data_IF_785338801430
#
_entry.id   IF_785338801430
#
_cell.length_a   1.000
_cell.length_b   1.000
_cell.length_c   1.000
_cell.angle_alpha   90.00
_cell.angle_beta   90.00
_cell.angle_gamma   90.00
#
_symmetry.space_group_name_H-M   'P 1'
#
loop_
_entity.id
_entity.type
_entity.pdbx_description
1 polymer ?
#
# COMPACT_ATOMS: atom_id res chain seq x y z
N UNK A 1 7.78 5.62 30.82
CA UNK A 1 7.86 4.90 29.71
C UNK A 1 7.09 3.56 30.10
N UNK A 2 5.86 3.29 29.22
CA UNK A 2 5.31 2.03 29.96
C UNK A 2 6.28 0.93 28.87
N UNK A 3 6.97 -0.25 28.79
CA UNK A 3 7.33 -1.46 28.32
C UNK A 3 6.82 -1.85 27.17
N UNK A 4 7.25 -1.72 25.63
CA UNK A 4 6.37 -2.20 24.78
C UNK A 4 6.36 -4.20 24.94
N UNK A 5 5.43 -4.89 24.77
CA UNK A 5 5.77 -5.89 25.27
C UNK A 5 5.45 -7.14 23.73
N UNK A 6 6.36 -8.20 23.62
CA UNK A 6 5.86 -8.89 22.34
C UNK A 6 5.06 -9.73 22.76
N UNK A 7 3.82 -9.88 21.88
CA UNK A 7 2.91 -10.75 21.97
C UNK A 7 2.45 -11.48 20.53
N UNK A 8 1.54 -12.28 20.85
CA UNK A 8 0.98 -13.82 19.41
C UNK A 8 -0.37 -13.87 20.09
N UNK A 9 -0.51 -13.22 18.50
CA UNK A 9 -1.98 -13.35 17.89
C UNK A 9 -2.44 -14.53 16.99
N UNK A 10 -3.41 -15.49 17.37
CA UNK A 10 -3.97 -16.27 16.06
C UNK A 10 -5.15 -15.72 15.70
N UNK A 11 -5.31 -15.67 14.18
CA UNK A 11 -6.68 -15.06 13.02
C UNK A 11 -7.10 -16.38 12.56
N UNK A 12 -8.11 -16.09 12.37
CA UNK A 12 -9.17 -17.14 12.15
C UNK A 12 -10.50 -16.93 10.98
N UNK A 13 -10.73 -17.51 9.85
CA UNK A 13 -12.26 -17.28 9.56
C UNK A 13 -12.63 -18.72 8.65
N UNK A 14 -13.69 -18.43 8.54
CA UNK A 14 -14.69 -19.77 7.35
C UNK A 14 -15.64 -19.17 6.87
N UNK A 15 -16.36 -17.55 6.76
CA UNK A 15 -17.23 -16.91 5.81
C UNK A 15 -16.79 -16.41 5.32
N UNK A 16 -17.60 -15.70 4.42
CA UNK A 16 -17.28 -14.94 2.82
C UNK A 16 -15.79 -14.78 2.35
N UNK A 17 -15.39 -13.68 2.01
CA UNK A 17 -14.21 -13.74 1.06
C UNK A 17 -12.94 -14.03 2.25
N UNK A 18 -12.54 -14.81 2.90
CA UNK A 18 -11.43 -15.68 3.95
C UNK A 18 -10.56 -14.81 3.71
N UNK A 19 -9.88 -14.81 3.17
CA UNK A 19 -8.29 -14.11 2.35
C UNK A 19 -8.30 -12.35 2.46
N UNK A 20 -9.38 -12.17 2.41
CA UNK A 20 -9.49 -10.67 2.25
C UNK A 20 -10.08 -10.19 4.04
N UNK A 21 -10.62 -10.91 4.58
CA UNK A 21 -11.13 -10.98 6.01
C UNK A 21 -9.94 -11.19 6.80
N UNK A 22 -8.86 -11.86 6.58
CA UNK A 22 -7.34 -12.21 7.25
C UNK A 22 -6.98 -10.90 6.77
N UNK A 23 -6.93 -10.92 5.88
CA UNK A 23 -5.98 -9.06 5.70
C UNK A 23 -6.46 -8.61 6.65
N UNK A 24 -7.57 -7.72 6.28
CA UNK A 24 -8.08 -7.22 6.91
C UNK A 24 -8.30 -6.67 8.46
N UNK A 25 -8.21 -7.71 9.13
CA UNK A 25 -7.82 -8.26 10.52
C UNK A 25 -6.44 -7.87 10.95
N UNK A 26 -5.35 -8.46 9.78
CA UNK A 26 -4.48 -7.37 10.24
C UNK A 26 -3.93 -6.16 10.35
N UNK A 27 -4.30 -5.64 8.65
CA UNK A 27 -4.80 -4.17 8.87
C UNK A 27 -5.00 -3.46 10.22
N UNK A 28 -5.73 -4.08 10.47
CA UNK A 28 -6.99 -3.21 12.01
C UNK A 28 -5.92 -3.56 13.38
N UNK A 29 -5.38 -4.99 13.14
CA UNK A 29 -4.62 -5.00 14.45
C UNK A 29 -3.37 -3.96 14.06
N UNK A 30 -2.30 -3.77 13.18
CA UNK A 30 -1.71 -2.43 12.71
C UNK A 30 -1.76 -0.91 13.33
N UNK A 31 -3.23 -1.18 13.90
CA UNK A 31 -3.62 0.30 14.54
C UNK A 31 -2.93 -0.14 16.19
N UNK A 32 -2.95 -1.38 16.98
CA UNK A 32 -2.82 -1.26 18.17
C UNK A 32 -1.37 -2.63 18.14
N UNK A 33 -0.61 -2.86 17.45
CA UNK A 33 0.46 -3.19 17.31
C UNK A 33 1.58 -3.17 16.41
N UNK A 34 2.28 -3.26 16.62
CA UNK A 34 3.27 -3.09 15.69
C UNK A 34 3.98 -4.13 15.25
N UNK A 35 3.29 -4.62 14.50
CA UNK A 35 3.72 -6.22 13.85
C UNK A 35 4.68 -6.61 12.59
N UNK A 36 5.70 -7.44 13.50
CA UNK A 36 6.91 -8.00 13.66
C UNK A 36 7.11 -9.18 12.62
N UNK A 37 5.94 -9.82 11.91
CA UNK A 37 6.07 -10.59 11.32
C UNK A 37 4.33 -11.90 11.37
N UNK A 38 4.01 -12.10 10.21
CA UNK A 38 2.64 -13.11 9.84
C UNK A 38 3.59 -14.48 9.71
N UNK A 39 3.18 -15.66 9.51
CA UNK A 39 2.40 -16.98 9.80
C UNK A 39 2.19 -16.57 8.34
N UNK A 40 2.38 -17.63 7.19
CA UNK A 40 1.53 -18.11 6.18
C UNK A 40 0.08 -18.57 6.93
N UNK A 41 -0.70 -18.42 5.72
CA UNK A 41 -2.08 -19.23 6.01
C UNK A 41 -2.07 -20.68 5.58
N UNK A 42 -2.70 -21.11 6.71
CA UNK A 42 -3.30 -22.53 7.02
C UNK A 42 -4.46 -22.71 7.06
N UNK A 43 -5.11 -23.61 6.00
CA UNK A 43 -6.43 -24.39 5.52
C UNK A 43 -7.00 -25.47 6.62
N UNK A 44 -8.03 -25.18 7.65
CA UNK A 44 -8.22 -26.32 8.55
C UNK A 44 -9.32 -26.48 8.65
N UNK A 45 -9.92 -27.98 8.88
CA UNK A 45 -11.81 -28.23 9.04
C UNK A 45 -11.67 -27.75 9.99
N UNK A 46 -13.36 -27.29 10.08
CA UNK A 46 -13.79 -26.53 11.55
C UNK A 46 -13.93 -27.47 12.63
N UNK A 47 -13.38 -27.26 14.00
CA UNK A 47 -13.19 -27.91 15.01
C UNK A 47 -15.02 -27.76 15.52
N UNK A 48 -15.56 -28.89 15.81
CA UNK A 48 -16.44 -29.36 16.90
C UNK A 48 -17.93 -29.45 15.88
N UNK A 49 -18.34 -28.06 15.46
CA UNK A 49 -19.69 -28.18 14.58
C UNK A 49 -18.85 -28.28 13.05
N UNK A 50 -19.16 -29.38 12.51
CA UNK A 50 -18.66 -30.10 11.09
C UNK A 50 -19.47 -29.57 9.99
N UNK A 51 -20.45 -28.99 10.32
CA UNK A 51 -21.57 -28.63 8.93
C UNK A 51 -20.84 -27.08 8.45
N UNK A 52 -19.23 -27.29 7.97
CA UNK A 52 -19.39 -25.41 8.00
C UNK A 52 -18.38 -25.71 6.81
N UNK A 53 -17.75 -24.13 6.22
CA UNK A 53 -16.90 -24.16 5.87
C UNK A 53 -15.48 -24.49 6.34
N UNK A 54 -14.20 -24.70 5.48
CA UNK A 54 -12.84 -24.79 5.86
C UNK A 54 -12.35 -23.39 6.68
N UNK A 55 -11.86 -23.29 7.83
CA UNK A 55 -11.37 -22.12 8.24
C UNK A 55 -10.19 -21.77 7.56
N UNK A 56 -9.58 -20.96 7.10
CA UNK A 56 -8.28 -20.12 7.36
C UNK A 56 -7.84 -19.71 8.23
N UNK A 57 -6.03 -19.55 8.44
CA UNK A 57 -5.78 -19.61 10.19
C UNK A 57 -4.10 -19.15 9.75
N UNK A 58 -4.12 -17.56 10.16
CA UNK A 58 -2.34 -17.22 10.74
C UNK A 58 -1.85 -17.07 12.17
N UNK A 59 -1.03 -16.83 12.32
CA UNK A 59 -0.27 -16.33 13.30
C UNK A 59 0.48 -14.72 13.22
N UNK A 60 0.12 -14.09 14.55
CA UNK A 60 1.07 -12.64 13.96
C UNK A 60 1.94 -12.44 15.55
N UNK A 61 3.16 -12.45 15.04
CA UNK A 61 3.52 -11.77 16.16
C UNK A 61 3.71 -10.31 16.31
N UNK A 62 3.83 -9.51 17.33
CA UNK A 62 3.96 -7.97 17.22
C UNK A 62 4.40 -7.52 18.50
N UNK A 63 4.56 -6.39 18.58
CA UNK A 63 4.95 -5.50 19.89
C UNK A 63 3.42 -4.60 20.07
N UNK A 64 3.07 -4.50 21.53
CA UNK A 64 2.52 -3.43 21.84
C UNK A 64 2.50 -2.35 23.34
N UNK A 65 2.26 -1.99 23.33
CA UNK A 65 2.31 -0.55 24.80
C UNK A 65 0.94 -0.97 25.36
N UNK A 66 -0.11 -1.49 25.06
CA UNK A 66 -1.25 -2.05 25.90
C UNK A 66 -1.09 -2.72 27.26
N UNK A 67 -1.99 -2.52 27.64
CA UNK A 67 -1.92 -3.98 28.90
C UNK A 67 -2.31 -5.32 28.38
N UNK A 68 -2.61 -6.61 28.48
CA UNK A 68 -3.19 -7.91 28.20
C UNK A 68 -4.47 -7.80 28.03
N UNK A 69 -5.05 -7.26 28.92
CA UNK A 69 -6.57 -7.01 28.94
C UNK A 69 -7.30 -5.81 28.13
N UNK A 70 -6.62 -4.86 27.78
CA UNK A 70 -6.68 -3.85 26.79
C UNK A 70 -6.54 -4.01 25.45
N UNK A 71 -5.48 -5.24 25.51
CA UNK A 71 -5.20 -5.28 23.83
C UNK A 71 -6.19 -6.45 23.46
N UNK A 72 -7.03 -7.59 24.77
CA UNK A 72 -7.93 -8.59 24.75
C UNK A 72 -9.45 -7.40 23.95
N UNK A 73 -9.64 -6.08 24.90
CA UNK A 73 -10.94 -5.32 24.30
C UNK A 73 -10.58 -4.99 22.69
N UNK A 74 -9.37 -4.51 22.28
CA UNK A 74 -9.17 -4.20 21.38
C UNK A 74 -9.39 -5.29 19.83
N UNK A 75 -8.55 -6.58 20.44
CA UNK A 75 -9.63 -7.44 19.47
C UNK A 75 -10.44 -7.86 19.35
N UNK A 76 -11.43 -7.75 20.08
CA UNK A 76 -12.56 -8.03 20.39
C UNK A 76 -13.66 -6.77 19.51
N UNK A 77 -13.20 -5.80 19.70
CA UNK A 77 -13.59 -4.32 19.08
C UNK A 77 -13.38 -4.64 17.36
N UNK A 78 -12.29 -4.68 17.13
CA UNK A 78 -11.43 -5.23 15.51
C UNK A 78 -12.84 -6.71 15.11
N UNK A 79 -13.00 -7.17 15.65
CA UNK A 79 -13.58 -8.29 15.14
C UNK A 79 -14.86 -7.77 14.83
N UNK A 80 -16.31 -6.88 15.69
CA UNK A 80 -17.19 -6.62 15.98
C UNK A 80 -16.93 -5.23 14.92
N UNK A 81 -15.57 -4.50 14.49
CA UNK A 81 -15.78 -4.11 13.40
C UNK A 81 -16.24 -4.38 11.82
N UNK A 82 -15.27 -5.83 11.84
CA UNK A 82 -15.13 -6.82 10.55
C UNK A 82 -16.50 -7.25 10.57
N UNK A 83 -17.57 -6.72 11.45
CA UNK A 83 -19.12 -7.52 10.94
C UNK A 83 -19.51 -9.00 11.97
N UNK A 84 -18.33 -9.52 12.84
CA UNK A 84 -18.32 -10.16 13.71
C UNK A 84 -19.47 -10.13 14.80
N UNK A 85 -20.74 -10.91 14.64
CA UNK A 85 -22.11 -11.02 15.19
C UNK A 85 -21.83 -11.87 16.62
N UNK A 86 -22.24 -11.72 17.49
CA UNK A 86 -22.95 -12.75 18.76
C UNK A 86 -23.30 -14.12 17.73
N UNK A 87 -22.87 -15.04 18.62
CA UNK A 87 -23.51 -16.40 17.90
C UNK A 87 -23.17 -17.65 18.86
N UNK A 88 -23.27 -18.80 18.24
CA UNK A 88 -23.40 -19.95 18.73
C UNK A 88 -21.55 -20.35 19.48
N UNK A 89 -21.36 -20.86 20.43
CA UNK A 89 -19.99 -21.52 20.82
C UNK A 89 -19.31 -22.43 19.43
N UNK A 90 -18.63 -22.18 19.29
CA UNK A 90 -18.15 -22.94 17.55
C UNK A 90 -18.44 -22.86 15.93
N UNK A 91 -19.83 -22.02 15.85
CA UNK A 91 -20.59 -21.57 14.70
C UNK A 91 -19.28 -20.82 13.64
N UNK A 92 -19.71 -20.63 12.36
CA UNK A 92 -18.92 -19.63 11.85
C UNK A 92 -19.09 -18.36 11.72
N UNK A 93 -17.97 -17.88 11.59
CA UNK A 93 -17.23 -16.43 11.60
C UNK A 93 -16.60 -15.93 10.67
N UNK A 94 -16.84 -14.70 10.72
CA UNK A 94 -15.58 -13.62 9.67
C UNK A 94 -15.25 -13.55 10.17
N UNK A 95 -14.43 -13.42 11.71
CA UNK A 95 -13.36 -13.60 11.70
C UNK A 95 -13.29 -13.24 13.01
N UNK A 96 -12.16 -14.26 13.56
CA UNK A 96 -12.05 -14.46 15.42
C UNK A 96 -10.12 -13.95 15.30
N UNK A 97 -10.14 -13.74 16.51
CA UNK A 97 -8.84 -13.10 16.70
C UNK A 97 -8.37 -13.12 18.16
N UNK A 98 -8.01 -14.41 18.74
CA UNK A 98 -7.49 -15.11 19.71
C UNK A 98 -5.83 -14.46 20.21
N UNK A 99 -5.70 -14.07 21.38
CA UNK A 99 -4.32 -13.64 22.29
C UNK A 99 -3.92 -15.08 23.03
N UNK A 100 -2.57 -15.28 22.34
CA UNK A 100 -2.44 -16.54 22.70
C UNK A 100 -0.98 -16.59 23.47
N UNK A 101 -0.33 -15.84 23.21
CA UNK A 101 1.04 -15.18 24.59
C UNK A 101 0.80 -13.93 24.62
N UNK A 102 1.60 -13.47 25.68
CA UNK A 102 2.29 -12.27 25.82
C UNK A 102 3.31 -12.32 27.11
N UNK A 103 4.44 -11.60 26.29
CA UNK A 103 5.33 -11.99 27.16
C UNK A 103 5.60 -13.52 28.17
N UNK A 104 6.27 -13.31 29.00
CA UNK A 104 6.56 -14.49 29.58
C UNK A 104 5.19 -14.28 30.81
N UNK A 105 4.50 -13.66 30.38
CA UNK A 105 3.05 -13.62 31.41
C UNK A 105 2.30 -15.03 31.66
N UNK A 106 1.96 -15.00 32.94
CA UNK A 106 1.03 -16.37 33.07
C UNK A 106 -0.41 -15.75 33.47
N UNK A 107 -1.47 -15.48 33.32
CA UNK A 107 -2.39 -14.47 33.58
C UNK A 107 -3.77 -16.04 33.95
N UNK A 108 -4.44 -15.80 34.86
CA UNK A 108 -5.72 -16.93 34.88
C UNK A 108 -6.37 -15.93 35.63
N UNK A 109 -7.68 -15.39 34.83
CA UNK A 109 -8.73 -14.93 35.90
C UNK A 109 -9.83 -14.73 34.66
N UNK A 110 -10.95 -14.51 35.48
CA UNK A 110 -12.88 -14.64 34.65
C UNK A 110 -12.84 -14.44 32.94
N UNK A 111 -11.89 -13.56 32.90
CA UNK A 111 -11.77 -12.75 31.73
C UNK A 111 -10.57 -13.17 30.29
N UNK A 112 -9.36 -13.68 30.74
CA UNK A 112 -8.32 -13.60 30.24
C UNK A 112 -7.67 -14.74 30.54
N UNK A 113 -7.34 -15.78 29.96
CA UNK A 113 -6.28 -16.80 30.29
C UNK A 113 -4.71 -16.97 29.00
N UNK A 114 -4.17 -16.56 29.93
CA UNK A 114 -2.60 -16.44 29.01
C UNK A 114 -1.64 -17.87 29.54
N UNK A 115 -0.39 -18.50 29.01
CA UNK A 115 -1.12 -18.75 27.70
C UNK A 115 -2.31 -18.90 27.41
N UNK A 116 -2.83 -19.03 25.80
CA UNK A 116 -4.08 -19.78 25.62
C UNK A 116 -4.18 -21.24 25.98
N UNK A 117 -5.20 -21.63 27.00
CA UNK A 117 -5.39 -22.96 27.67
C UNK A 117 -5.44 -24.06 26.50
N UNK A 118 -5.79 -23.34 25.66
CA UNK A 118 -6.13 -24.82 24.06
C UNK A 118 -4.82 -24.63 23.51
N UNK A 119 -3.82 -23.67 23.63
CA UNK A 119 -3.07 -23.86 22.00
C UNK A 119 -2.39 -24.91 21.75
N UNK A 120 -1.58 -25.71 23.44
CA UNK A 120 -1.43 -26.86 23.23
C UNK A 120 -1.71 -27.89 22.38
N UNK A 121 -2.77 -27.80 21.99
CA UNK A 121 -3.99 -28.69 21.14
C UNK A 121 -4.32 -28.90 19.71
N UNK A 122 -4.16 -27.35 19.94
CA UNK A 122 -4.76 -26.79 18.20
C UNK A 122 -3.34 -26.58 17.24
N UNK A 123 -3.19 -27.54 16.38
CA UNK A 123 -2.58 -27.74 15.21
C UNK A 123 -2.77 -26.39 14.55
N UNK A 124 -3.58 -25.85 14.37
CA UNK A 124 -3.92 -24.67 13.64
C UNK A 124 -3.74 -23.40 14.04
N UNK A 125 -3.20 -23.34 15.19
CA UNK A 125 -2.71 -22.29 16.14
C UNK A 125 -0.92 -22.78 15.88
N UNK A 126 -0.40 -23.74 16.39
CA UNK A 126 0.91 -23.89 17.00
C UNK A 126 1.86 -24.48 15.49
N UNK A 127 1.50 -24.98 14.51
CA UNK A 127 1.96 -24.87 13.30
C UNK A 127 2.51 -23.51 12.92
N UNK A 128 1.34 -22.26 11.94
CA UNK A 128 1.40 -21.04 11.90
C UNK A 128 2.30 -20.37 13.11
N UNK A 129 2.39 -20.72 14.11
CA UNK A 129 3.24 -20.45 15.43
C UNK A 129 4.88 -20.39 14.92
N UNK A 130 5.10 -21.69 14.95
CA UNK A 130 6.34 -22.01 14.58
C UNK A 130 7.07 -21.69 13.73
N UNK A 131 6.21 -21.25 12.29
CA UNK A 131 7.13 -20.83 11.02
C UNK A 131 7.57 -19.01 11.61
N UNK A 132 6.81 -18.37 12.85
CA UNK A 132 7.67 -17.39 13.01
C UNK A 132 7.76 -17.24 14.23
N UNK A 133 7.72 -18.05 15.25
CA UNK A 133 8.46 -18.08 16.68
C UNK A 133 8.88 -19.17 17.16
N UNK A 134 9.44 -20.21 16.36
CA UNK A 134 9.59 -21.81 16.78
C UNK A 134 10.61 -21.79 17.95
N UNK A 135 11.47 -20.80 18.57
CA UNK A 135 12.30 -21.27 19.71
C UNK A 135 11.84 -20.28 20.94
N UNK A 136 10.33 -19.64 20.49
CA UNK A 136 9.73 -19.06 21.80
C UNK A 136 9.40 -20.49 22.94
N UNK A 137 9.53 -19.95 23.52
CA UNK A 137 9.48 -20.89 24.97
C UNK A 137 8.16 -20.77 26.18
N UNK A 138 7.19 -21.51 25.88
CA UNK A 138 5.88 -21.58 26.43
C UNK A 138 6.42 -21.09 28.05
N UNK A 139 5.37 -20.27 28.31
CA UNK A 139 5.93 -19.65 29.87
C UNK A 139 5.76 -20.57 31.38
N UNK A 140 4.59 -21.51 30.84
CA UNK A 140 3.81 -22.15 31.53
C UNK A 140 4.95 -23.22 32.40
N UNK A 141 4.63 -24.53 30.50
CA UNK A 141 5.18 -25.63 30.34
C UNK A 141 6.87 -25.82 30.22
N UNK A 142 7.52 -24.61 29.55
CA UNK A 142 9.02 -24.76 30.02
C UNK A 142 9.28 -25.46 27.96
N UNK A 143 8.59 -25.56 27.52
CA UNK A 143 8.37 -26.11 25.89
C UNK A 143 8.72 -25.09 24.92
N UNK A 144 9.69 -25.15 23.83
CA UNK A 144 9.81 -24.20 22.62
C UNK A 144 8.50 -24.89 21.72
N UNK A 145 8.31 -23.72 21.03
CA UNK A 145 6.74 -23.54 20.25
C UNK A 145 7.02 -25.11 19.30
N UNK A 146 8.46 -25.36 18.51
CA UNK A 146 8.89 -26.68 17.97
C UNK A 146 8.58 -27.75 18.75
N UNK A 147 9.22 -27.41 20.11
CA UNK A 147 8.90 -28.90 20.73
C UNK A 147 7.69 -29.04 20.91
N UNK A 148 6.77 -28.62 21.26
CA UNK A 148 5.13 -28.51 21.55
C UNK A 148 4.66 -29.03 20.16
N UNK A 149 4.99 -28.38 19.21
CA UNK A 149 4.78 -29.17 17.56
C UNK A 149 4.81 -30.60 17.41
N UNK A 150 5.79 -31.25 17.74
CA UNK A 150 6.41 -32.51 17.79
C UNK A 150 4.81 -33.39 18.10
N UNK A 151 4.09 -32.92 19.32
CA UNK A 151 3.07 -33.61 20.13
C UNK A 151 1.52 -33.06 19.42
N UNK A 152 1.51 -32.78 18.27
CA UNK A 152 0.05 -32.58 17.71
C UNK A 152 0.44 -33.11 16.15
N UNK A 153 -0.93 -33.67 15.54
CA UNK A 153 -1.58 -34.67 14.55
C UNK A 153 -1.38 -33.09 13.44
N UNK A 154 -0.63 -33.01 12.85
CA UNK A 154 -0.35 -31.58 11.27
C UNK A 154 -1.11 -32.44 10.24
N UNK A 155 -1.66 -33.84 10.48
CA UNK A 155 -2.47 -34.15 9.26
C UNK A 155 -3.84 -33.07 9.16
N UNK A 156 -4.13 -32.87 10.54
CA UNK A 156 -5.37 -31.67 9.88
C UNK A 156 -5.55 -30.46 9.65
N UNK A 157 -4.21 -30.34 9.25
CA UNK A 157 -3.45 -28.76 8.74
C UNK A 157 -3.47 -28.65 7.26
N UNK A 158 -3.53 -27.37 5.83
CA UNK A 158 -3.04 -27.79 5.39
C UNK A 158 -2.47 -26.21 4.70
N UNK A 159 -1.02 -26.32 4.94
CA UNK A 159 -0.25 -25.05 4.51
C UNK A 159 -0.17 -24.76 2.73
N UNK A 160 -0.98 -23.67 2.91
CA UNK A 160 -1.63 -23.18 1.26
C UNK A 160 -0.33 -22.34 0.72
N UNK A 161 -0.02 -22.58 -0.44
CA UNK A 161 1.26 -22.53 -1.17
C UNK A 161 1.59 -20.96 -1.05
N UNK A 162 2.99 -20.38 -1.46
CA UNK A 162 3.25 -18.76 -1.70
C UNK A 162 2.32 -17.80 -2.35
N UNK A 163 1.42 -18.35 -2.77
CA UNK A 163 0.86 -17.79 -3.72
C UNK A 163 -0.77 -16.97 -3.43
N UNK A 164 -1.55 -18.01 -2.56
CA UNK A 164 -2.06 -18.30 -1.94
C UNK A 164 -2.25 -17.98 -0.29
N UNK A 165 -1.04 -18.02 0.27
CA UNK A 165 -0.52 -18.25 1.36
C UNK A 165 0.24 -16.68 2.62
N UNK A 166 0.03 -15.70 1.60
CA UNK A 166 1.15 -14.42 2.11
C UNK A 166 -0.09 -13.39 2.22
N UNK A 167 -0.33 -13.07 3.82
CA UNK A 167 -0.84 -12.16 4.34
C UNK A 167 0.38 -10.36 4.71
N UNK A 168 -0.38 -9.47 4.35
CA UNK A 168 0.62 -8.59 4.51
C UNK A 168 0.92 -7.59 5.89
N UNK A 169 1.78 -6.86 5.81
CA UNK A 169 1.94 -6.07 7.17
C UNK A 169 1.34 -4.99 6.50
N UNK A 170 0.82 -4.24 8.22
CA UNK A 170 0.21 -3.10 7.73
C UNK A 170 1.13 -2.21 6.98
N UNK A 171 0.66 -1.47 6.14
CA UNK A 171 1.99 -0.58 5.93
C UNK A 171 1.12 0.88 6.34
N UNK A 172 2.12 1.07 6.93
CA UNK A 172 2.73 2.60 8.18
C UNK A 172 3.68 3.60 7.76
N UNK A 173 3.25 4.09 6.78
CA UNK A 173 3.66 5.70 6.79
C UNK A 173 4.26 6.35 8.01
N UNK A 174 5.54 6.33 7.75
CA UNK A 174 5.83 8.08 9.12
C UNK A 174 6.08 9.19 8.67
N UNK A 175 5.54 10.07 8.03
CA UNK A 175 5.57 11.45 7.33
C UNK A 175 6.71 12.07 8.29
N UNK A 176 7.23 13.00 7.43
CA UNK A 176 8.53 13.88 8.01
C UNK A 176 10.02 13.25 8.16
N UNK A 177 9.66 12.18 8.90
CA UNK A 177 11.14 11.33 8.40
C UNK A 177 11.90 10.90 7.72
N UNK A 178 11.49 10.51 6.93
CA UNK A 178 12.14 10.16 5.68
C UNK A 178 11.46 10.40 4.14
N UNK A 179 11.67 10.90 3.12
CA UNK A 179 11.05 11.44 2.24
C UNK A 179 11.16 9.54 1.70
N UNK A 180 9.70 8.73 0.75
CA UNK A 180 9.48 7.67 0.49
C UNK A 180 9.89 7.94 -1.08
N UNK A 181 10.62 6.84 -1.71
CA UNK A 181 10.71 7.10 -3.23
C UNK A 181 9.24 5.78 -4.01
N UNK A 182 8.68 6.63 -4.83
CA UNK A 182 8.17 5.75 -5.49
C UNK A 182 8.15 5.47 -6.78
N UNK A 183 8.55 4.29 -6.83
CA UNK A 183 8.85 3.67 -8.89
C UNK A 183 7.65 3.78 -9.78
N UNK A 184 7.85 4.71 -10.97
CA UNK A 184 7.24 4.46 -11.69
C UNK A 184 7.29 2.94 -12.66
N UNK A 185 6.09 2.17 -12.86
CA UNK A 185 6.30 1.17 -13.71
C UNK A 185 5.23 1.30 -14.56
N UNK A 186 4.87 1.83 -15.66
CA UNK A 186 4.62 1.89 -16.73
C UNK A 186 4.24 0.42 -17.37
N UNK A 187 2.96 0.14 -17.39
CA UNK A 187 2.56 -1.16 -18.22
C UNK A 187 1.50 -0.74 -19.47
N UNK A 188 2.51 -0.66 -20.74
CA UNK A 188 2.22 -0.13 -21.72
C UNK A 188 2.71 -1.73 -22.77
N UNK A 189 1.97 -2.09 -23.88
CA UNK A 189 2.36 -3.05 -24.61
C UNK A 189 3.63 -2.17 -25.78
N UNK A 190 3.50 -1.26 -26.20
CA UNK A 190 4.36 -0.44 -26.91
C UNK A 190 5.59 -0.12 -25.78
N UNK A 191 5.78 -0.38 -24.57
CA UNK A 191 7.09 0.35 -24.23
C UNK A 191 8.11 -1.06 -24.13
N UNK A 192 7.48 -2.54 -24.18
CA UNK A 192 8.47 -3.60 -24.74
C UNK A 192 9.09 -3.67 -26.05
N UNK A 193 7.81 -3.13 -27.13
CA UNK A 193 8.18 -3.33 -28.44
C UNK A 193 9.01 -3.10 -29.33
N UNK A 194 10.18 -2.28 -28.96
CA UNK A 194 11.34 -1.91 -29.55
C UNK A 194 11.84 -3.28 -30.54
N UNK A 195 11.79 -4.84 -30.43
CA UNK A 195 12.82 -5.67 -30.91
C UNK A 195 11.82 -6.66 -31.47
N UNK A 196 10.45 -6.65 -31.52
CA UNK A 196 9.98 -7.09 -32.65
C UNK A 196 9.52 -8.69 -32.27
N UNK A 197 9.88 -9.21 -31.31
CA UNK A 197 9.64 -10.26 -31.13
C UNK A 197 8.92 -11.01 -29.23
N UNK A 198 8.45 -10.07 -28.63
CA UNK A 198 7.93 -10.55 -27.28
C UNK A 198 6.31 -11.49 -27.28
N UNK A 199 6.25 -12.37 -27.12
CA UNK A 199 5.24 -13.10 -27.15
C UNK A 199 4.54 -12.91 -25.64
N UNK A 200 3.06 -12.53 -25.36
CA UNK A 200 2.38 -12.10 -24.32
C UNK A 200 2.86 -12.33 -22.57
N UNK A 201 3.60 -13.31 -22.67
CA UNK A 201 4.48 -13.64 -21.32
C UNK A 201 5.27 -13.05 -21.00
N UNK A 202 6.01 -12.83 -21.76
CA UNK A 202 8.20 -12.08 -21.75
C UNK A 202 7.93 -10.68 -21.17
N UNK A 203 7.00 -9.90 -21.27
CA UNK A 203 6.49 -8.56 -20.78
C UNK A 203 6.33 -8.73 -19.72
N UNK A 204 5.54 -9.47 -19.30
CA UNK A 204 4.83 -9.47 -17.47
C UNK A 204 6.31 -10.12 -16.99
N UNK A 205 6.55 -10.79 -16.88
CA UNK A 205 8.63 -11.40 -16.44
C UNK A 205 9.80 -10.24 -16.65
N UNK A 206 9.25 -9.85 -17.91
CA UNK A 206 10.62 -8.01 -17.66
C UNK A 206 9.43 -7.14 -16.58
N UNK A 207 8.54 -6.94 -16.71
CA UNK A 207 7.82 -6.36 -15.54
C UNK A 207 7.59 -6.66 -13.88
N UNK A 208 7.71 -7.80 -13.96
CA UNK A 208 8.36 -8.44 -12.76
C UNK A 208 9.84 -8.59 -12.08
N UNK A 209 10.64 -8.53 -13.35
CA UNK A 209 12.44 -8.15 -13.18
C UNK A 209 12.11 -6.28 -12.72
N UNK A 210 11.85 -5.54 -13.63
CA UNK A 210 11.74 -4.71 -13.25
C UNK A 210 11.55 -3.95 -11.80
N UNK A 211 10.15 -4.19 -11.38
CA UNK A 211 9.83 -4.17 -9.88
C UNK A 211 10.49 -4.52 -8.86
N UNK A 212 10.70 -5.97 -9.30
CA UNK A 212 12.55 -6.63 -8.58
C UNK A 212 13.44 -5.24 -8.02
N UNK A 213 13.94 -4.51 -9.15
CA UNK A 213 14.91 -4.02 -9.32
C UNK A 213 14.33 -2.67 -8.77
N UNK A 214 13.37 -2.27 -8.64
CA UNK A 214 13.33 -0.98 -7.74
C UNK A 214 13.27 -1.45 -6.61
N UNK A 215 12.95 -2.85 -6.19
CA UNK A 215 13.02 -2.81 -4.68
C UNK A 215 14.20 -3.20 -4.23
N UNK A 216 15.34 -3.20 -5.13
CA UNK A 216 17.05 -3.75 -4.59
C UNK A 216 17.07 -2.58 -4.51
N UNK A 217 16.99 -1.54 -5.49
CA UNK A 217 17.73 -0.38 -6.19
C UNK A 217 16.95 0.76 -4.55
N UNK A 218 15.99 0.25 -3.35
CA UNK A 218 15.55 0.88 -2.68
C UNK A 218 14.31 1.90 -2.55
N UNK A 219 13.37 1.60 -3.61
CA UNK A 219 12.00 2.04 -3.96
C UNK A 219 11.29 1.70 -2.47
N UNK A 220 10.52 2.43 -1.81
CA UNK A 220 9.27 2.36 -1.01
C UNK A 220 8.06 1.96 -1.22
N UNK A 221 8.09 2.27 -2.80
CA UNK A 221 6.32 2.00 -3.11
C UNK A 221 6.46 1.97 -4.69
N UNK A 222 5.96 1.15 -5.45
CA UNK A 222 5.71 0.88 -6.91
C UNK A 222 4.15 1.17 -7.18
N UNK A 223 4.38 2.22 -8.46
CA UNK A 223 3.21 2.51 -9.06
C UNK A 223 3.15 2.16 -10.57
N UNK A 224 1.86 1.47 -10.67
CA UNK A 224 1.69 1.08 -11.83
C UNK A 224 0.36 1.75 -12.24
N UNK A 225 0.88 1.96 -13.87
CA UNK A 225 -0.32 2.89 -14.19
C UNK A 225 -0.18 1.78 -15.94
N UNK A 226 -1.60 1.78 -16.26
CA UNK A 226 -1.61 1.39 -18.06
C UNK A 226 -2.21 1.96 -18.74
N UNK A 227 -2.68 3.54 -18.56
CA UNK A 227 -3.04 4.92 -19.27
C UNK A 227 -1.57 5.49 -19.25
N UNK A 228 -1.10 6.13 -20.40
CA UNK A 228 -0.36 6.96 -20.76
C UNK A 228 -1.10 8.59 -20.17
N UNK A 229 -0.69 9.09 -19.43
CA UNK A 229 -1.29 10.04 -18.87
C UNK A 229 -0.48 11.78 -19.50
N UNK A 230 0.73 11.11 -20.36
CA UNK A 230 1.53 12.23 -21.12
C UNK A 230 0.59 13.22 -22.28
N UNK A 231 0.96 14.75 -22.06
CA UNK A 231 0.08 15.57 -22.87
C UNK A 231 0.22 15.15 -24.43
N UNK A 232 -1.12 14.54 -25.06
CA UNK A 232 -1.50 14.41 -26.24
C UNK A 232 -1.78 12.65 -26.73
N UNK A 233 -1.22 12.23 -25.18
CA UNK A 233 -1.85 10.67 -25.49
C UNK A 233 -3.57 10.70 -25.53
N UNK A 234 -3.88 9.61 -26.29
CA UNK A 234 -5.50 8.87 -26.67
C UNK A 234 -5.90 8.25 -25.27
N UNK A 235 -6.99 7.78 -24.61
CA UNK A 235 -7.33 7.79 -23.16
C UNK A 235 -7.60 6.17 -24.02
N UNK A 236 -7.39 5.34 -22.88
CA UNK A 236 -7.66 3.74 -23.64
C UNK A 236 -9.17 3.66 -22.90
N UNK A 237 -9.94 2.33 -22.98
CA UNK A 237 -10.60 1.93 -22.66
C UNK A 237 -10.66 1.54 -21.21
N UNK A 238 -11.71 1.27 -19.98
CA UNK A 238 -11.30 0.96 -18.93
C UNK A 238 -11.34 -0.55 -18.89
N UNK A 239 -11.83 -1.48 -19.60
CA UNK A 239 -10.90 -2.72 -20.30
C UNK A 239 -10.26 -2.52 -20.55
N UNK A 240 -9.67 -2.11 -21.03
CA UNK A 240 -7.88 -2.58 -22.04
C UNK A 240 -6.80 -2.05 -20.44
N UNK A 241 -7.41 -0.42 -19.62
CA UNK A 241 -6.37 -0.68 -18.52
C UNK A 241 -6.79 -1.56 -17.74
N UNK A 242 -7.77 -2.34 -17.74
CA UNK A 242 -7.76 -3.05 -16.64
C UNK A 242 -6.76 -4.52 -16.75
N UNK A 243 -7.06 -4.86 -18.23
CA UNK A 243 -6.38 -5.98 -18.65
C UNK A 243 -4.56 -5.53 -18.62
N UNK A 244 -4.29 -4.51 -18.76
CA UNK A 244 -2.99 -4.17 -18.49
C UNK A 244 -2.33 -4.01 -17.31
N UNK A 245 -2.90 -3.98 -16.51
CA UNK A 245 -2.32 -3.53 -14.68
C UNK A 245 -2.99 -4.76 -13.93
N UNK A 246 -4.00 -5.45 -14.17
CA UNK A 246 -4.03 -6.51 -13.10
C UNK A 246 -3.48 -7.66 -13.52
N UNK A 247 -3.12 -8.26 -14.82
CA UNK A 247 -2.10 -9.40 -14.68
C UNK A 247 -0.54 -8.85 -13.94
N UNK A 248 -0.22 -7.71 -14.49
CA UNK A 248 1.03 -7.28 -13.63
C UNK A 248 1.22 -7.00 -12.48
N UNK A 249 0.06 -7.26 -11.34
CA UNK A 249 0.00 -6.84 -9.89
C UNK A 249 -0.19 -7.93 -9.59
N UNK A 250 -1.04 -9.30 -10.03
CA UNK A 250 -0.67 -10.06 -9.94
C UNK A 250 0.79 -11.32 -9.76
N UNK A 251 1.49 -10.68 -10.98
CA UNK A 251 2.81 -10.92 -11.32
C UNK A 251 4.10 -10.58 -10.77
N UNK A 252 3.52 -9.15 -9.92
CA UNK A 252 4.62 -8.92 -9.53
C UNK A 252 4.28 -8.82 -7.75
N UNK A 253 3.69 -9.00 -7.23
CA UNK A 253 2.84 -8.98 -5.94
C UNK A 253 3.91 -10.12 -4.97
N UNK A 254 3.51 -11.22 -5.96
CA UNK A 254 4.68 -12.50 -4.79
C UNK A 254 6.08 -12.08 -4.51
N UNK A 255 6.36 -11.28 -5.52
CA UNK A 255 8.11 -11.06 -5.50
C UNK A 255 8.37 -9.64 -5.05
N UNK A 256 7.92 -8.90 -4.81
CA UNK A 256 7.64 -7.90 -4.07
C UNK A 256 7.44 -7.56 -2.74
N UNK A 257 7.36 -6.82 -1.05
CA UNK A 257 6.96 -6.60 -0.23
C UNK A 257 6.55 -4.93 -0.17
N UNK A 258 6.84 -4.17 -0.93
CA UNK A 258 7.18 -2.70 -0.85
C UNK A 258 4.92 -2.53 -1.44
N UNK A 259 4.71 -1.75 -0.82
CA UNK A 259 3.28 -1.29 -1.25
C UNK A 259 3.07 -1.54 -2.83
N UNK A 260 2.12 -1.40 -3.53
CA UNK A 260 1.93 -1.27 -4.97
C UNK A 260 0.61 -0.45 -5.30
N UNK A 261 1.03 0.91 -5.77
CA UNK A 261 -0.19 1.51 -5.98
C UNK A 261 -0.48 1.08 -7.75
N UNK A 262 -1.72 1.85 -7.63
CA UNK A 262 -2.58 1.58 -8.74
C UNK A 262 -2.40 2.95 -9.53
N UNK A 263 -1.85 3.75 -10.70
CA UNK A 263 -2.12 4.58 -11.18
C UNK A 263 -3.34 5.19 -12.14
N UNK A 264 -4.76 5.12 -11.30
CA UNK A 264 -5.89 5.39 -12.31
C UNK A 264 -7.01 6.20 -11.65
N UNK A 265 -7.70 6.97 -12.42
CA UNK A 265 -8.99 7.56 -11.85
C UNK A 265 -10.57 7.00 -12.52
N UNK A 266 -10.28 5.77 -12.19
CA UNK A 266 -11.82 4.51 -12.23
C UNK A 266 -11.54 4.04 -11.75
N UNK A 267 -13.15 4.20 -11.13
CA UNK A 267 -13.11 3.08 -9.53
C UNK A 267 -13.56 1.93 -9.57
N UNK A 268 -13.60 1.34 -11.38
CA UNK A 268 -13.80 0.13 -11.38
C UNK A 268 -12.52 -0.52 -11.80
N UNK A 269 -11.66 -0.06 -12.41
CA UNK A 269 -10.03 -0.48 -12.58
C UNK A 269 -8.99 -0.36 -11.09
N UNK A 270 -9.26 0.63 -9.78
CA UNK A 270 -8.46 0.52 -8.98
C UNK A 270 -9.64 -0.74 -7.93
N UNK A 271 -10.93 -0.88 -8.42
CA UNK A 271 -11.29 -2.05 -7.73
C UNK A 271 -10.69 -3.36 -7.89
N UNK A 272 -10.86 -3.78 -9.11
CA UNK A 272 -9.98 -4.73 -9.71
C UNK A 272 -8.25 -4.61 -9.45
N UNK A 273 -7.86 -3.57 -9.30
CA UNK A 273 -6.43 -3.78 -9.11
C UNK A 273 -6.00 -3.86 -7.42
N UNK A 274 -6.78 -3.28 -6.80
CA UNK A 274 -7.15 -4.32 -5.40
C UNK A 274 -7.04 -5.14 -5.15
N UNK A 275 -8.17 -5.97 -5.44
CA UNK A 275 -8.51 -7.47 -5.53
C UNK A 275 -7.21 -8.23 -6.13
N UNK A 276 -6.45 -7.81 -6.81
CA UNK A 276 -5.35 -8.22 -7.62
C UNK A 276 -3.88 -8.25 -6.51
N UNK A 277 -4.31 -6.73 -5.85
CA UNK A 277 -3.17 -6.94 -4.65
C UNK A 277 -3.02 -6.03 -4.44
N UNK A 278 -3.18 -4.68 -5.70
CA UNK A 278 -2.83 -3.29 -4.69
C UNK A 278 -3.40 -2.96 -3.49
N UNK A 279 -2.51 -2.46 -3.56
CA UNK A 279 -2.79 -1.70 -1.82
C UNK A 279 -2.91 0.07 -1.79
N UNK A 280 -3.20 0.93 -2.81
CA UNK A 280 -3.11 2.31 -3.00
C UNK A 280 -3.46 2.65 -4.09
N UNK A 281 -3.90 3.60 -3.94
CA UNK A 281 -4.95 4.25 -5.31
C UNK A 281 -4.49 5.73 -5.48
N UNK A 282 -3.58 5.87 -6.72
CA UNK A 282 -3.52 7.34 -7.26
C UNK A 282 -3.91 7.94 -8.63
N UNK A 283 -4.81 8.86 -7.96
CA UNK A 283 -5.82 9.52 -9.17
C UNK A 283 -5.09 10.83 -9.03
N UNK A 284 -4.95 11.31 -10.68
CA UNK A 284 -4.32 11.67 -11.56
C UNK A 284 -5.32 13.02 -11.72
N UNK A 285 -6.84 12.93 -11.35
CA UNK A 285 -8.01 14.19 -11.36
C UNK A 285 -8.20 14.33 -9.85
N UNK A 286 -8.01 13.66 -8.81
CA UNK A 286 -8.38 14.19 -7.75
C UNK A 286 -9.85 13.90 -7.32
N UNK A 287 -10.26 12.66 -7.50
CA UNK A 287 -11.76 12.02 -7.30
C UNK A 287 -12.86 13.08 -8.56
N UNK A 288 -12.41 14.12 -9.14
CA UNK A 288 -13.47 14.56 -10.69
C UNK A 288 -13.32 13.71 -11.43
N UNK A 289 -13.25 12.84 -11.78
CA UNK A 289 -14.06 12.01 -12.89
C UNK A 289 -14.67 10.92 -12.92
N UNK A 290 -14.44 10.10 -11.82
CA UNK A 290 -15.28 9.07 -11.16
C UNK A 290 -16.01 8.76 -9.67
N UNK A 291 -17.34 9.33 -9.64
CA UNK A 291 -17.74 9.37 -8.37
C UNK A 291 -17.33 8.20 -7.35
N UNK A 292 -17.63 7.15 -7.88
CA UNK A 292 -17.55 5.96 -6.95
C UNK A 292 -16.05 5.57 -6.43
N UNK A 293 -15.40 6.28 -6.86
CA UNK A 293 -13.60 5.89 -6.28
C UNK A 293 -13.84 6.48 -5.25
N UNK A 294 -13.95 7.45 -4.23
CA UNK A 294 -14.15 8.08 -2.90
C UNK A 294 -14.77 7.32 -2.14
N UNK A 295 -15.81 6.53 -2.36
CA UNK A 295 -16.30 5.22 -1.40
C UNK A 295 -15.56 3.85 -1.76
N UNK A 296 -15.30 3.66 -2.86
CA UNK A 296 -14.27 2.55 -2.70
C UNK A 296 -13.26 2.82 -1.91
N UNK A 297 -11.94 3.52 -2.30
CA UNK A 297 -11.48 4.18 -1.10
C UNK A 297 -11.59 3.77 0.59
N UNK A 298 -12.84 4.61 0.77
CA UNK A 298 -13.43 4.50 2.12
C UNK A 298 -13.94 3.14 2.61
N UNK A 299 -14.21 2.34 1.38
CA UNK A 299 -14.66 1.22 1.53
C UNK A 299 -13.65 0.10 2.29
N UNK A 300 -12.17 0.28 1.57
CA UNK A 300 -11.13 -0.49 1.56
C UNK A 300 -10.21 -0.11 2.44
N UNK A 301 -10.23 1.35 2.80
CA UNK A 301 -9.14 1.90 3.96
C UNK A 301 -7.82 2.30 3.34
N UNK A 302 -7.54 2.17 2.08
CA UNK A 302 -6.46 1.85 1.64
C UNK A 302 -6.20 3.89 1.20
N UNK A 303 -4.34 3.77 1.25
CA UNK A 303 -4.20 5.35 1.20
C UNK A 303 -4.04 5.58 -0.56
N UNK A 304 -5.01 6.91 -0.64
CA UNK A 304 -5.18 7.21 -1.56
C UNK A 304 -4.30 8.75 -2.15
N UNK A 305 -3.55 9.28 -3.43
CA UNK A 305 -3.34 10.34 -3.44
C UNK A 305 -4.50 11.42 -4.29
N UNK A 306 -4.59 12.32 -3.85
CA UNK A 306 -5.66 13.23 -5.11
C UNK A 306 -4.69 14.22 -5.48
N UNK A 307 -4.90 14.32 -6.74
CA UNK A 307 -3.56 15.13 -7.60
C UNK A 307 -4.47 16.41 -8.08
N UNK A 308 -3.88 17.85 -8.36
CA UNK A 308 -4.37 18.66 -8.88
C UNK A 308 -4.46 18.88 -10.05
N UNK A 309 -5.30 18.66 -11.29
CA UNK A 309 -5.27 18.54 -12.57
C UNK A 309 -6.16 19.59 -13.40
N UNK A 310 -5.22 20.15 -14.43
CA UNK A 310 -5.99 21.07 -15.08
C UNK A 310 -5.75 20.85 -16.61
N UNK A 311 -5.54 19.91 -17.03
CA UNK A 311 -4.74 19.38 -18.10
C UNK A 311 -6.12 19.14 -19.68
N UNK A 312 -5.96 20.24 -20.16
CA UNK A 312 -6.66 19.78 -21.61
C UNK A 312 -6.15 19.53 -23.16
N UNK A 313 -6.87 18.54 -23.84
CA UNK A 313 -6.02 18.21 -25.00
C UNK A 313 -5.45 19.93 -25.60
N UNK A 314 -6.56 20.65 -26.23
CA UNK A 314 -6.46 22.04 -26.26
C UNK A 314 -4.88 22.48 -26.19
N UNK A 315 -4.60 22.75 -25.18
CA UNK A 315 -3.81 23.37 -24.59
C UNK A 315 -2.28 22.40 -24.41
N UNK A 316 -2.07 21.95 -25.93
CA UNK A 316 -0.80 20.94 -25.71
C UNK A 316 -0.02 21.81 -26.74
N UNK A 317 1.23 21.94 -26.34
CA UNK A 317 2.30 22.02 -28.00
C UNK A 317 3.12 21.25 -27.75
N UNK A 318 3.40 20.78 -29.18
CA UNK A 318 4.48 19.67 -29.03
C UNK A 318 5.53 19.58 -30.04
N UNK A 319 7.04 19.56 -29.14
CA UNK A 319 8.06 19.70 -29.84
C UNK A 319 8.67 18.41 -29.93
N UNK A 320 9.64 18.02 -31.75
CA UNK A 320 9.82 16.76 -31.77
C UNK A 320 11.26 16.44 -30.66
N UNK A 321 11.87 17.03 -30.27
CA UNK A 321 13.33 16.76 -29.75
C UNK A 321 12.52 16.81 -28.11
N UNK A 322 11.80 17.94 -27.50
CA UNK A 322 11.36 17.80 -26.03
C UNK A 322 10.22 18.05 -25.81
N UNK A 323 9.29 17.16 -26.86
CA UNK A 323 7.99 16.82 -26.34
C UNK A 323 6.93 17.12 -25.72
N UNK A 324 6.01 17.03 -25.52
CA UNK A 324 4.62 18.30 -25.28
C UNK A 324 4.83 18.95 -23.94
N UNK A 325 5.07 20.27 -24.22
CA UNK A 325 4.47 21.44 -22.84
C UNK A 325 2.89 21.88 -23.16
N UNK A 326 2.78 21.94 -21.74
CA UNK A 326 1.36 22.83 -21.96
C UNK A 326 1.39 24.59 -22.25
N UNK A 327 0.30 24.80 -22.53
CA UNK A 327 0.39 26.48 -23.36
C UNK A 327 -1.13 26.78 -23.00
N UNK A 328 -0.86 28.17 -22.86
CA UNK A 328 -2.34 29.25 -22.14
C UNK A 328 -3.48 28.68 -21.11
N UNK A 329 -2.79 28.03 -19.97
CA UNK A 329 -3.42 27.78 -18.84
C UNK A 329 -3.50 28.84 -18.09
N UNK A 330 -4.72 29.02 -17.88
CA UNK A 330 -4.92 30.51 -17.20
C UNK A 330 -4.86 29.72 -15.56
N UNK A 331 -4.28 30.82 -14.84
CA UNK A 331 -3.92 30.65 -13.33
C UNK A 331 -4.38 32.12 -12.38
N UNK A 332 -5.06 32.61 -11.73
CA UNK A 332 -5.32 34.28 -11.05
C UNK A 332 -4.47 34.08 -10.21
N UNK A 333 -3.69 33.04 -9.15
CA UNK A 333 -2.99 33.08 -8.25
C UNK A 333 -2.31 31.62 -8.19
N UNK A 334 -1.52 31.08 -8.87
CA UNK A 334 -1.05 29.36 -9.36
C UNK A 334 -1.10 28.51 -7.70
N UNK A 335 -0.28 29.42 -6.46
CA UNK A 335 -0.38 28.48 -5.77
C UNK A 335 -1.77 28.53 -4.43
N UNK A 336 -2.31 29.64 -4.87
CA UNK A 336 -4.13 29.82 -4.21
C UNK A 336 -4.76 28.99 -4.74
N UNK A 337 -4.82 29.09 -6.03
CA UNK A 337 -5.68 28.27 -6.97
C UNK A 337 -5.64 27.03 -6.64
N UNK A 338 -4.59 26.54 -7.00
CA UNK A 338 -4.20 24.73 -7.11
C UNK A 338 -4.55 24.33 -4.92
N UNK A 339 -4.54 25.12 -3.84
CA UNK A 339 -4.68 24.43 -2.76
C UNK A 339 -5.96 24.90 -2.77
N UNK A 340 -6.96 25.44 -3.29
CA UNK A 340 -7.91 26.01 -3.11
C UNK A 340 -8.70 24.74 -3.73
N UNK A 341 -8.03 24.18 -5.27
CA UNK A 341 -8.73 23.49 -5.78
C UNK A 341 -8.72 21.66 -5.20
N UNK A 342 -7.21 21.65 -4.06
CA UNK A 342 -6.83 19.95 -4.04
C UNK A 342 -8.03 20.38 -2.93
N UNK A 343 -8.09 21.50 -1.81
CA UNK A 343 -9.29 21.59 -0.68
C UNK A 343 -10.56 21.05 -1.84
N UNK A 344 -11.21 21.19 -2.20
CA UNK A 344 -12.38 20.45 -2.67
C UNK A 344 -11.83 19.34 -3.12
N UNK A 345 -11.21 18.97 -3.73
CA UNK A 345 -10.92 17.31 -3.83
C UNK A 345 -10.90 16.83 -2.19
N UNK A 346 -10.36 17.32 -1.40
CA UNK A 346 -10.17 16.54 -0.35
C UNK A 346 -11.79 17.17 0.69
N UNK A 347 -12.16 17.81 0.05
CA UNK A 347 -14.00 17.65 0.39
C UNK A 347 -14.88 16.50 -0.13
N UNK A 348 -14.79 16.38 -0.87
CA UNK A 348 -15.13 15.10 -1.84
C UNK A 348 -14.93 14.17 -1.13
N UNK A 349 -13.32 13.60 -0.91
CA UNK A 349 -13.31 12.32 0.00
C UNK A 349 -13.60 12.71 1.11
N UNK A 350 -14.30 13.63 2.45
CA UNK A 350 -14.47 13.81 3.59
C UNK A 350 -15.96 13.22 3.17
N UNK A 351 -16.33 13.80 2.50
CA UNK A 351 -17.92 13.69 2.34
C UNK A 351 -18.58 11.87 1.97
N UNK A 352 -17.71 11.71 1.17
CA UNK A 352 -17.49 9.71 1.22
C UNK A 352 -16.72 9.09 2.79
N UNK A 353 -16.62 10.10 3.75
CA UNK A 353 -15.64 9.32 4.99
C UNK A 353 -14.37 8.49 4.74
N UNK A 354 -13.47 8.94 3.94
CA UNK A 354 -12.45 8.73 3.33
C UNK A 354 -11.31 9.09 4.81
N UNK A 355 -11.03 8.37 5.44
CA UNK A 355 -9.89 8.62 5.99
C UNK A 355 -8.83 9.79 6.44
N UNK A 356 -8.83 10.75 6.82
CA UNK A 356 -7.87 12.15 6.29
C UNK A 356 -6.36 11.56 6.68
N UNK A 357 -6.15 10.52 7.19
CA UNK A 357 -4.49 9.43 7.36
C UNK A 357 -4.54 8.55 6.00
N UNK A 358 -5.69 8.60 5.34
CA UNK A 358 -4.92 7.76 4.12
C UNK A 358 -4.83 9.12 2.73
N UNK A 359 -5.12 10.21 3.06
CA UNK A 359 -5.31 11.10 2.03
C UNK A 359 -3.47 11.94 1.97
N UNK A 360 -2.94 11.75 0.81
CA UNK A 360 -1.90 12.41 0.18
C UNK A 360 -2.05 13.31 -1.45
N UNK A 361 -1.70 14.54 -1.22
CA UNK A 361 -2.17 15.56 -1.72
C UNK A 361 -0.57 15.35 -3.06
N UNK A 362 -0.93 15.77 -4.29
CA UNK A 362 -0.11 15.85 -5.48
C UNK A 362 -0.47 17.34 -6.20
N UNK A 363 0.93 18.14 -6.17
CA UNK A 363 0.34 19.45 -6.54
C UNK A 363 0.07 19.13 -8.54
N UNK A 364 0.65 18.53 -8.88
CA UNK A 364 0.34 18.18 -10.28
C UNK A 364 1.62 18.21 -10.63
N UNK A 365 2.80 18.43 -10.89
CA UNK A 365 3.24 19.00 -11.70
C UNK A 365 3.37 18.33 -12.89
N UNK A 366 3.25 19.06 -14.18
CA UNK A 366 4.09 18.71 -15.64
C UNK A 366 2.06 18.40 -15.75
N UNK A 367 0.82 18.50 -15.10
CA UNK A 367 -0.26 18.49 -14.99
C UNK A 367 -0.95 19.75 -15.76
N UNK A 368 -1.43 20.71 -16.59
CA UNK A 368 -2.08 21.17 -16.29
C UNK A 368 -1.53 22.66 -16.27
N UNK A 369 -0.04 22.38 -16.26
CA UNK A 369 1.01 23.88 -16.01
C UNK A 369 1.99 24.24 -16.89
N UNK A 370 1.78 25.36 -17.33
CA UNK A 370 3.31 25.72 -18.66
C UNK A 370 4.44 25.92 -17.34
N UNK A 371 5.61 25.53 -18.48
CA UNK A 371 7.26 25.67 -17.85
C UNK A 371 7.53 26.02 -17.00
N UNK A 372 6.77 27.67 -16.85
CA UNK A 372 6.78 28.83 -15.87
C UNK A 372 6.60 28.93 -14.44
N UNK A 373 5.21 28.28 -15.01
CA UNK A 373 3.88 27.79 -13.59
C UNK A 373 5.03 26.24 -13.05
N UNK A 374 5.70 25.39 -13.54
CA UNK A 374 6.08 24.05 -13.02
C UNK A 374 6.96 24.65 -12.34
N UNK A 375 7.82 25.34 -12.46
CA UNK A 375 8.84 26.24 -11.60
C UNK A 375 8.92 27.27 -10.38
N UNK A 376 7.78 27.77 -10.80
CA UNK A 376 6.79 28.26 -9.78
C UNK A 376 6.15 27.62 -8.43
N UNK A 377 5.52 26.88 -8.89
CA UNK A 377 4.92 25.77 -8.18
C UNK A 377 5.98 25.14 -7.47
N UNK A 378 7.13 24.31 -8.12
CA UNK A 378 8.23 24.05 -7.14
C UNK A 378 9.05 24.96 -6.15
N UNK A 379 9.21 26.05 -7.01
CA UNK A 379 9.82 27.01 -5.71
C UNK A 379 8.60 27.61 -4.33
N UNK A 380 7.55 27.27 -4.74
CA UNK A 380 6.38 27.63 -3.23
C UNK A 380 5.46 26.06 -3.05
N UNK A 381 6.12 25.39 -3.21
CA UNK A 381 5.78 24.03 -2.98
C UNK A 381 5.29 24.19 -1.15
N UNK A 382 5.94 24.42 -0.37
CA UNK A 382 5.79 24.31 1.16
C UNK A 382 4.90 25.24 1.55
N UNK A 383 4.41 26.17 0.80
CA UNK A 383 2.98 26.78 1.11
C UNK A 383 1.86 25.90 0.91
N UNK A 384 1.83 24.86 0.59
CA UNK A 384 0.54 23.38 0.15
C UNK A 384 0.76 22.73 1.36
N UNK A 385 2.03 22.69 2.44
CA UNK A 385 2.23 22.40 4.15
C UNK A 385 0.66 22.79 4.36
N UNK A 386 0.38 23.80 4.29
CA UNK A 386 -0.79 24.74 5.57
C UNK A 386 -2.02 24.09 5.18
N UNK A 387 -2.03 22.82 3.82
CA UNK A 387 -3.31 21.90 4.00
C UNK A 387 -3.23 20.56 4.83
N UNK A 388 -2.53 20.46 5.65
CA UNK A 388 -1.79 19.33 6.59
C UNK A 388 -1.69 17.86 6.11
N UNK A 389 -1.79 17.86 4.87
CA UNK A 389 -1.67 16.72 4.18
C UNK A 389 0.12 16.33 3.84
N UNK A 390 0.59 15.03 3.84
CA UNK A 390 1.79 14.55 3.32
C UNK A 390 1.58 15.17 1.52
N UNK A 391 3.09 14.97 0.85
CA UNK A 391 3.00 15.79 -0.53
C UNK A 391 3.37 14.84 -1.07
N UNK A 392 2.70 14.47 -2.13
CA UNK A 392 3.52 13.35 -3.18
C UNK A 392 4.20 14.75 -4.24
N UNK A 393 5.26 14.46 -4.79
CA UNK A 393 5.66 15.55 -6.29
C UNK A 393 5.91 13.99 -7.22
N UNK A 394 5.90 14.29 -8.83
CA UNK A 394 6.24 13.46 -10.00
C UNK A 394 7.10 14.25 -10.65
N UNK A 395 8.61 14.90 -10.61
CA UNK A 395 8.80 15.81 -11.85
C UNK A 395 9.51 15.34 -12.62
N UNK A 396 10.21 14.02 -12.42
CA UNK A 396 10.63 13.39 -12.97
C UNK A 396 10.88 12.63 -14.55
N UNK A 397 11.94 13.25 -15.63
CA UNK A 397 11.68 13.28 -17.09
C UNK A 397 10.77 14.32 -17.18
N UNK A 398 9.92 15.29 -16.80
CA UNK A 398 8.82 15.95 -17.26
C UNK A 398 9.52 17.07 -17.88
N UNK A 399 8.69 17.46 -19.18
CA UNK A 399 9.18 18.22 -20.04
C UNK A 399 9.22 20.07 -19.77
N UNK A 400 8.96 20.28 -18.76
CA UNK A 400 9.66 21.55 -18.21
C UNK A 400 11.47 21.71 -17.99
N UNK A 401 11.50 20.29 -17.42
CA UNK A 401 13.38 19.93 -17.19
C UNK A 401 13.61 20.23 -18.66
N UNK A 402 13.44 19.69 -19.58
CA UNK A 402 13.35 19.70 -21.19
C UNK A 402 13.47 21.38 -21.64
N UNK A 403 12.58 21.90 -21.62
CA UNK A 403 12.27 23.39 -21.90
C UNK A 403 13.84 24.33 -21.39
N UNK A 404 13.48 23.79 -19.43
CA UNK A 404 14.54 25.07 -19.01
C UNK A 404 15.87 24.96 -19.70
N UNK A 405 16.56 22.76 -19.60
CA UNK A 405 17.51 22.73 -20.18
C UNK A 405 18.13 22.84 -21.78
N UNK A 406 17.04 22.59 -22.47
CA UNK A 406 17.19 22.42 -23.49
C UNK A 406 18.00 20.87 -24.13
N UNK A 407 17.07 19.42 -23.46
CA UNK A 407 17.33 18.47 -23.06
C UNK A 407 16.08 17.54 -23.57
N UNK A 408 16.34 16.26 -24.67
CA UNK A 408 15.06 15.19 -24.76
C UNK A 408 14.97 14.29 -23.36
N UNK A 409 14.24 13.46 -23.67
CA UNK A 409 13.68 13.19 -22.02
C UNK A 409 14.56 12.26 -21.17
N UNK A 410 15.52 11.46 -22.01
CA UNK A 410 16.45 10.47 -21.58
C UNK A 410 17.70 11.46 -20.56
N UNK A 411 18.10 12.46 -21.14
CA UNK A 411 19.13 13.25 -20.95
C UNK A 411 18.69 14.47 -20.04
N UNK A 412 17.72 13.83 -18.83
CA UNK A 412 16.99 15.16 -17.34
C UNK A 412 17.06 14.59 -16.46
N UNK A 413 18.12 13.57 -15.97
CA UNK A 413 18.06 13.00 -14.82
C UNK A 413 18.94 14.04 -13.89
N UNK A 414 20.15 14.68 -14.25
CA UNK A 414 20.48 15.59 -13.31
C UNK A 414 19.35 17.18 -13.19
N UNK A 415 18.69 17.60 -13.62
CA UNK A 415 17.46 18.01 -14.13
C UNK A 415 16.51 17.65 -12.61
N UNK A 416 16.00 16.14 -12.68
CA UNK A 416 14.75 15.78 -11.91
C UNK A 416 15.73 15.63 -10.68
N UNK A 417 17.27 15.15 -11.02
CA UNK A 417 17.75 15.06 -9.12
C UNK A 417 17.28 16.77 -8.30
N UNK A 418 17.53 17.58 -9.24
CA UNK A 418 17.69 19.09 -8.85
C UNK A 418 16.61 19.54 -8.13
N UNK A 419 15.28 19.00 -9.20
CA UNK A 419 13.56 19.18 -8.84
C UNK A 419 13.50 18.59 -7.68
N UNK A 420 13.46 17.51 -7.53
CA UNK A 420 13.50 16.24 -6.26
C UNK A 420 14.40 16.78 -4.74
N UNK A 421 15.53 17.50 -5.05
CA UNK A 421 16.08 18.11 -3.57
C UNK A 421 15.59 19.57 -3.15
N UNK A 422 15.07 20.16 -4.59
CA UNK A 422 13.99 21.09 -4.00
C UNK A 422 12.71 20.49 -3.33
N UNK A 423 12.52 20.01 -4.24
CA UNK A 423 10.95 19.63 -3.67
C UNK A 423 10.89 18.85 -2.39
N UNK A 424 11.91 18.21 -2.02
CA UNK A 424 12.29 17.62 -0.44
C UNK A 424 12.23 18.89 0.31
N UNK A 425 13.18 19.75 0.17
CA UNK A 425 14.15 21.00 1.24
C UNK A 425 12.10 21.54 1.62
N UNK A 426 11.67 21.54 0.27
CA UNK A 426 10.41 22.41 0.53
C UNK A 426 9.32 21.04 1.33
N UNK A 427 9.27 20.43 1.42
CA UNK A 427 8.71 19.10 2.60
C UNK A 427 7.87 18.44 1.85
N UNK A 428 8.43 17.93 0.39
CA UNK A 428 7.38 16.68 -0.05
C UNK A 428 8.39 15.44 0.64
N UNK A 429 6.95 14.67 1.03
CA UNK A 429 6.90 13.63 1.61
C UNK A 429 7.19 12.33 0.96
N UNK A 430 6.76 11.90 -0.25
CA UNK A 430 6.78 11.06 -1.47
C UNK A 430 7.43 11.65 -2.73
N UNK A 431 8.59 10.81 -3.37
CA UNK A 431 8.57 11.44 -4.90
C UNK A 431 8.31 10.65 -5.87
N UNK A 432 8.29 10.67 -6.95
CA UNK A 432 7.54 9.45 -7.91
C UNK A 432 8.58 9.87 -9.25
N UNK A 433 9.44 8.43 -9.07
CA UNK A 433 10.67 8.62 -9.93
C UNK A 433 10.42 7.37 -11.29
N UNK A 434 11.18 7.82 -12.33
CA UNK A 434 11.57 6.53 -12.92
C UNK A 434 12.76 5.95 -13.27
N UNK A 435 13.87 6.48 -12.57
CA UNK A 435 15.34 6.64 -12.51
C UNK A 435 15.39 6.28 -10.72
N UNK A 436 14.89 5.29 -10.35
CA UNK A 436 14.77 5.01 -9.04
C UNK A 436 16.28 4.94 -7.86
N UNK A 437 17.20 3.97 -8.57
CA UNK A 437 18.48 4.02 -8.14
C UNK A 437 19.14 5.56 -7.82
N UNK A 438 19.24 6.41 -9.04
CA UNK A 438 19.85 7.61 -8.61
C UNK A 438 18.80 8.53 -7.93
N UNK A 439 17.53 8.21 -7.81
CA UNK A 439 16.76 9.43 -7.03
C UNK A 439 16.72 8.55 -5.76
N UNK A 440 16.57 7.66 -5.56
CA UNK A 440 16.85 6.81 -4.38
C UNK A 440 18.21 7.95 -3.40
N UNK A 441 19.52 7.31 -4.51
CA UNK A 441 20.55 8.51 -3.11
C UNK A 441 20.70 9.62 -3.06
N UNK A 442 19.94 10.49 -4.91
CA UNK A 442 19.32 11.97 -4.10
C UNK A 442 18.54 12.17 -2.81
N UNK A 443 17.09 11.57 -2.80
CA UNK A 443 16.50 11.53 -2.03
C UNK A 443 17.13 11.30 -0.07
N UNK A 444 17.77 10.26 -0.34
CA UNK A 444 18.77 9.76 0.89
C UNK A 444 19.52 11.22 1.58
N UNK A 445 20.73 11.34 0.47
CA UNK A 445 21.31 12.65 0.74
C UNK A 445 20.16 14.01 0.76
N UNK A 446 19.44 13.54 0.81
CA UNK A 446 18.92 15.38 0.64
C UNK A 446 17.80 15.11 2.26
N UNK A 447 17.58 13.77 2.94
CA UNK A 447 17.14 13.64 4.06
C UNK A 447 18.18 13.76 5.10
N UNK A 448 19.32 13.66 4.39
CA UNK A 448 20.64 13.68 5.55
C UNK A 448 20.97 14.96 6.04
N UNK A 449 20.46 16.02 5.12
CA UNK A 449 20.86 17.36 5.43
C UNK A 449 19.59 17.81 6.21
N UNK A 450 18.24 17.53 6.04
CA UNK A 450 17.00 18.28 6.10
C UNK A 450 16.32 17.52 7.32
N UNK A 451 16.36 16.24 7.68
CA UNK A 451 15.66 15.54 8.46
C UNK A 451 16.33 14.52 9.50
#
# INVERSE_FOLDING_TARGET
MSKSSRVFLSIGTNLGQRRENLQQAVDALGGVLAVESISPIYETAPWGMTDQPDFLNACLAGQTKLQPHELLNSCKEIERQLGRQPGSHWGPRLIDIDLILYGDQIIDDANLQLPHPQMALRAFVLAPLADIAPDFVHPQNGQSISEMLLDVDLTTVKRLSISEAMLRRPIKFTWGIKTYVMGILNVTPDSFSGDGLLVDQDWIEATVKKAIGFVVDGADIIDIGGESTRPGSLPISTEEETARVVPVIEAVRPHVDVPLSVDTYRASVAKAALQAGADWVNDVWGLRMDPDLAELVADRGCPMVIMHNRSKPKNVDQQARLGGRYIGVDYRNLLEDIAQELKQSIDIAASHHVDEQQIIIDPGIGFGKTVEQNLALLKGLDSLKELGYPILVGPSRKSFIGYTLNLPPEERLEGTAAAITIAIDRGADVVRVHDVKEMVRVARMADAILR
#
